data_IF_173114658323
#
_entry.id   IF_173114658323
#
_cell.length_a   1.000
_cell.length_b   1.000
_cell.length_c   1.000
_cell.angle_alpha   90.00
_cell.angle_beta   90.00
_cell.angle_gamma   90.00
#
_symmetry.space_group_name_H-M   'P 1'
#
loop_
_entity.id
_entity.type
_entity.pdbx_description
1 polymer ?
#
# COMPACT_ATOMS: atom_id res chain seq x y z
N UNK A 1 36.75 -36.13 -26.77
CA UNK A 1 38.16 -35.37 -27.39
C UNK A 1 37.83 -34.09 -28.10
N UNK A 2 38.55 -33.17 -27.54
CA UNK A 2 39.08 -32.59 -26.38
C UNK A 2 38.77 -32.19 -24.92
N UNK A 3 39.34 -32.42 -24.15
CA UNK A 3 38.98 -31.89 -23.10
C UNK A 3 40.10 -31.22 -22.32
N UNK A 4 39.78 -29.65 -21.57
CA UNK A 4 40.88 -29.07 -20.51
C UNK A 4 40.15 -28.50 -19.58
N UNK A 5 40.23 -28.95 -18.62
CA UNK A 5 40.51 -28.66 -17.07
C UNK A 5 39.43 -27.04 -16.90
N UNK A 6 38.94 -27.29 -15.65
CA UNK A 6 38.76 -26.27 -13.90
C UNK A 6 39.48 -25.22 -14.24
N UNK A 7 38.64 -24.61 -13.63
CA UNK A 7 38.98 -23.59 -12.34
C UNK A 7 38.20 -22.12 -12.27
N UNK A 8 37.96 -21.52 -11.14
CA UNK A 8 36.98 -22.27 -10.07
C UNK A 8 36.21 -20.71 -9.83
N UNK A 9 34.82 -21.50 -8.73
CA UNK A 9 33.72 -20.40 -8.59
C UNK A 9 34.19 -19.36 -7.51
N UNK A 10 34.04 -18.14 -7.73
CA UNK A 10 34.18 -16.96 -6.81
C UNK A 10 32.29 -17.06 -6.29
N UNK A 11 32.76 -17.66 -5.01
CA UNK A 11 31.54 -17.61 -3.79
C UNK A 11 31.74 -15.79 -3.49
N UNK A 12 29.95 -15.29 -3.09
CA UNK A 12 30.06 -14.11 -2.49
C UNK A 12 29.64 -12.82 -3.20
N UNK A 13 28.61 -12.70 -3.90
CA UNK A 13 27.67 -11.33 -3.77
C UNK A 13 27.41 -10.71 -2.66
N UNK A 14 28.18 -9.91 -1.72
CA UNK A 14 27.32 -8.99 -1.23
C UNK A 14 25.98 -8.39 -1.73
N UNK A 15 24.59 -8.14 -0.98
CA UNK A 15 23.86 -7.49 -1.64
C UNK A 15 24.28 -5.82 -0.83
N UNK A 16 24.82 -5.29 -1.53
CA UNK A 16 24.88 -3.48 -0.93
C UNK A 16 25.87 -2.81 -2.11
N UNK A 17 25.37 -2.81 -2.83
CA UNK A 17 25.82 -1.80 -4.09
C UNK A 17 25.00 -0.59 -4.22
N UNK A 18 24.13 -0.20 -3.47
CA UNK A 18 23.30 1.18 -3.64
C UNK A 18 24.28 1.98 -2.59
N UNK A 19 25.53 2.63 -2.91
CA UNK A 19 26.15 2.96 -2.13
C UNK A 19 26.84 4.42 -3.29
N UNK A 20 26.11 5.79 -2.69
CA UNK A 20 26.29 7.03 -3.20
C UNK A 20 27.87 7.20 -3.82
N UNK A 21 27.84 7.26 -4.97
CA UNK A 21 28.89 7.58 -6.14
C UNK A 21 29.82 8.85 -5.36
N UNK A 22 30.22 9.41 -4.72
CA UNK A 22 31.15 10.66 -4.02
C UNK A 22 32.26 9.83 -3.44
N UNK A 23 33.35 10.25 -3.81
CA UNK A 23 34.72 9.18 -2.88
C UNK A 23 34.47 10.39 -1.91
N UNK A 24 34.37 8.95 -0.97
CA UNK A 24 34.65 9.95 0.25
C UNK A 24 36.26 9.79 0.41
N UNK A 25 36.72 11.00 0.89
CA UNK A 25 38.07 11.64 1.24
C UNK A 25 38.69 13.00 0.55
N UNK A 26 37.91 14.11 0.16
CA UNK A 26 38.27 15.09 0.52
C UNK A 26 37.70 16.06 2.05
N UNK A 27 38.74 16.08 2.86
CA UNK A 27 38.52 17.21 4.14
C UNK A 27 38.47 18.71 3.62
N UNK A 28 37.03 19.06 3.18
CA UNK A 28 36.46 20.20 2.23
C UNK A 28 37.06 20.86 4.39
N UNK A 29 37.31 22.10 4.28
CA UNK A 29 37.70 22.88 5.55
C UNK A 29 36.34 23.75 5.55
N UNK A 30 35.26 22.98 6.29
CA UNK A 30 33.87 23.74 6.61
C UNK A 30 34.29 24.80 7.56
N UNK A 31 33.80 26.03 7.28
CA UNK A 31 33.72 27.24 8.18
C UNK A 31 33.10 26.25 10.08
N UNK A 32 33.49 26.08 10.81
CA UNK A 32 32.80 25.39 12.02
C UNK A 32 31.96 26.50 13.07
N UNK A 33 30.78 26.63 12.35
CA UNK A 33 29.98 27.12 13.40
C UNK A 33 29.54 26.74 14.83
N UNK A 34 29.69 25.84 14.82
CA UNK A 34 29.75 25.27 16.35
C UNK A 34 31.03 24.08 16.28
N UNK A 35 31.71 24.37 17.97
CA UNK A 35 32.51 23.48 17.88
C UNK A 35 32.12 22.36 18.58
N UNK A 36 31.94 21.37 18.00
CA UNK A 36 31.42 19.88 18.49
C UNK A 36 32.99 19.31 19.73
N UNK A 37 32.78 19.91 20.83
CA UNK A 37 33.37 18.76 22.11
C UNK A 37 32.48 18.04 22.77
N UNK A 38 32.12 16.81 22.13
CA UNK A 38 31.27 15.93 22.32
C UNK A 38 31.61 14.39 22.96
N UNK A 39 31.46 15.19 24.54
CA UNK A 39 30.88 14.17 25.85
C UNK A 39 30.45 14.53 26.63
N UNK A 40 30.77 15.56 27.28
CA UNK A 40 29.72 16.47 27.72
C UNK A 40 28.31 16.57 27.64
N UNK A 41 28.28 17.36 26.11
CA UNK A 41 26.84 17.15 25.70
C UNK A 41 25.55 16.20 25.23
N UNK A 42 26.55 14.91 25.17
CA UNK A 42 26.23 13.34 25.43
C UNK A 42 25.61 13.33 26.56
N UNK A 43 26.10 13.41 27.81
CA UNK A 43 25.83 13.14 29.14
C UNK A 43 25.18 14.16 29.59
N UNK A 44 24.73 15.36 29.20
CA UNK A 44 23.95 16.67 29.82
C UNK A 44 22.05 15.99 28.77
N UNK A 45 22.28 15.98 27.35
CA UNK A 45 21.57 15.51 26.86
C UNK A 45 20.03 14.32 27.67
N UNK A 46 21.31 13.46 27.48
CA UNK A 46 20.61 11.48 28.00
C UNK A 46 19.75 12.68 29.48
N UNK A 47 20.17 13.26 30.25
CA UNK A 47 19.73 13.22 31.82
C UNK A 47 18.70 14.66 31.90
N UNK A 48 18.32 15.08 30.39
CA UNK A 48 17.32 15.98 30.61
C UNK A 48 16.34 16.00 29.59
N UNK A 49 15.47 15.34 29.77
CA UNK A 49 14.36 15.34 28.22
C UNK A 49 13.90 16.26 27.98
N UNK A 50 13.72 17.28 28.82
CA UNK A 50 13.09 18.80 28.67
C UNK A 50 14.04 19.54 27.60
N UNK A 51 15.36 19.00 27.47
CA UNK A 51 16.66 19.71 26.87
C UNK A 51 16.23 19.55 25.57
N UNK A 52 16.52 18.07 25.27
CA UNK A 52 16.13 17.40 24.26
C UNK A 52 14.96 17.75 23.40
N UNK A 53 13.57 17.56 23.70
CA UNK A 53 12.62 17.81 23.16
C UNK A 53 12.57 19.29 23.09
N UNK A 54 13.23 20.39 23.82
CA UNK A 54 13.75 22.19 23.64
C UNK A 54 14.66 21.93 22.25
N UNK A 55 15.23 21.07 22.17
CA UNK A 55 16.46 20.62 20.75
C UNK A 55 15.45 20.27 19.61
N UNK A 56 14.68 19.20 19.81
CA UNK A 56 14.05 18.87 18.72
C UNK A 56 12.62 19.69 17.96
N UNK A 57 12.25 20.60 19.31
CA UNK A 57 11.45 21.80 18.56
C UNK A 57 12.46 23.06 18.04
N UNK A 58 13.30 23.71 18.54
CA UNK A 58 13.86 24.01 17.88
C UNK A 58 14.59 23.82 16.44
N UNK A 59 14.86 22.41 16.16
CA UNK A 59 15.19 21.86 15.02
C UNK A 59 14.47 21.61 14.28
N UNK A 60 13.17 21.68 14.40
CA UNK A 60 11.51 22.03 14.02
C UNK A 60 11.96 23.21 13.34
N UNK A 61 11.63 24.14 13.94
CA UNK A 61 11.51 25.59 13.79
C UNK A 61 12.84 26.14 12.59
N UNK A 62 13.78 25.31 12.60
CA UNK A 62 15.08 25.69 11.85
C UNK A 62 14.77 24.88 10.65
N UNK A 63 14.33 24.20 10.43
CA UNK A 63 13.19 23.34 9.11
C UNK A 63 13.17 24.39 8.15
N UNK A 64 12.86 24.86 7.06
CA UNK A 64 12.59 25.37 6.09
C UNK A 64 12.70 27.06 6.28
N UNK A 65 13.48 27.47 7.33
CA UNK A 65 13.20 28.78 7.54
C UNK A 65 14.66 29.47 7.12
N UNK A 66 14.75 30.55 6.32
CA UNK A 66 15.88 31.13 5.39
C UNK A 66 16.69 31.59 6.57
N UNK A 67 17.72 31.00 6.63
CA UNK A 67 18.79 31.19 7.68
C UNK A 67 20.14 32.46 7.30
N UNK A 68 19.01 33.37 6.56
CA UNK A 68 19.44 35.07 6.03
C UNK A 68 21.08 34.65 5.54
N UNK A 69 21.85 33.25 5.71
CA UNK A 69 22.70 32.93 4.66
C UNK A 69 23.27 33.31 3.41
N UNK A 70 22.37 33.09 2.75
CA UNK A 70 22.35 33.52 1.26
C UNK A 70 22.53 34.84 1.23
N UNK A 71 21.42 35.41 1.99
CA UNK A 71 21.28 37.59 2.25
C UNK A 71 22.63 37.36 2.48
N UNK A 72 23.89 37.20 3.51
CA UNK A 72 24.78 37.52 3.77
C UNK A 72 26.13 37.25 2.61
N UNK A 73 25.71 36.54 1.86
CA UNK A 73 26.93 36.07 0.54
C UNK A 73 27.40 37.24 -0.09
N UNK A 74 28.47 37.57 -0.14
CA UNK A 74 29.20 38.53 -1.60
C UNK A 74 28.41 38.59 -2.70
N UNK A 75 28.48 39.26 -3.48
CA UNK A 75 27.56 39.32 -4.53
C UNK A 75 28.57 38.44 -5.49
N UNK A 76 29.59 38.05 -5.60
CA UNK A 76 30.27 36.91 -6.70
C UNK A 76 29.87 35.40 -6.24
N UNK A 77 29.47 35.24 -5.19
CA UNK A 77 28.58 33.98 -4.38
C UNK A 77 26.93 34.14 -4.60
N UNK A 78 26.97 34.91 -4.40
CA UNK A 78 25.11 34.88 -4.81
C UNK A 78 25.08 34.77 -6.50
N UNK A 79 26.02 35.33 -7.65
CA UNK A 79 26.41 35.04 -8.67
C UNK A 79 26.33 33.42 -9.08
N UNK A 80 27.00 32.56 -8.64
CA UNK A 80 27.54 31.48 -8.28
C UNK A 80 26.42 30.68 -7.74
N UNK A 81 26.22 31.14 -6.98
CA UNK A 81 24.54 29.86 -6.44
C UNK A 81 23.69 30.40 -7.42
N UNK A 82 23.00 31.18 -8.61
CA UNK A 82 21.66 31.41 -9.79
C UNK A 82 22.37 30.46 -10.77
N UNK A 83 23.78 30.54 -10.73
CA UNK A 83 24.53 29.89 -11.76
C UNK A 83 24.23 27.97 -11.01
N UNK A 84 24.55 27.79 -10.25
CA UNK A 84 24.25 26.33 -9.78
C UNK A 84 22.56 25.96 -9.98
N UNK A 85 21.90 27.10 -9.54
CA UNK A 85 20.35 26.93 -9.87
C UNK A 85 19.53 26.71 -11.17
N UNK A 86 21.02 26.93 -12.36
CA UNK A 86 20.36 26.89 -13.56
C UNK A 86 21.20 24.80 -13.79
N UNK A 87 22.12 24.84 -12.96
CA UNK A 87 22.70 23.63 -13.15
C UNK A 87 21.67 22.18 -12.82
N UNK A 88 21.10 22.60 -11.89
CA UNK A 88 20.12 21.83 -10.58
C UNK A 88 18.66 21.38 -11.61
N UNK A 89 18.44 22.63 -12.48
CA UNK A 89 17.36 22.91 -13.33
C UNK A 89 17.59 21.78 -14.87
N UNK A 90 18.83 22.04 -14.91
CA UNK A 90 19.55 20.44 -16.00
C UNK A 90 19.57 19.26 -15.70
N UNK A 91 19.32 19.15 -14.87
CA UNK A 91 19.28 18.14 -13.79
C UNK A 91 17.71 17.75 -13.78
N UNK A 92 17.19 18.25 -13.09
CA UNK A 92 15.57 18.01 -13.04
C UNK A 92 15.38 17.58 -14.46
N UNK A 93 15.77 18.61 -15.38
CA UNK A 93 15.79 17.25 -17.15
C UNK A 93 15.75 16.22 -17.18
N UNK A 94 16.79 16.07 -16.78
CA UNK A 94 17.70 14.91 -16.53
C UNK A 94 16.86 13.64 -16.10
N UNK A 95 16.26 13.79 -14.85
CA UNK A 95 15.76 13.50 -14.00
C UNK A 95 14.17 12.96 -14.55
N UNK A 96 13.42 14.03 -15.27
CA UNK A 96 12.44 13.51 -16.16
C UNK A 96 12.30 13.03 -16.80
N UNK A 97 13.51 12.93 -17.94
CA UNK A 97 13.35 11.85 -18.40
C UNK A 97 13.76 10.05 -18.35
N UNK A 98 14.53 10.04 -17.19
CA UNK A 98 14.66 8.57 -16.34
C UNK A 98 13.57 8.33 -15.82
N UNK A 99 12.83 9.24 -15.10
CA UNK A 99 11.48 8.40 -14.76
C UNK A 99 10.34 8.01 -15.90
N UNK A 100 10.28 8.56 -16.95
CA UNK A 100 9.47 8.47 -18.37
C UNK A 100 9.62 7.32 -18.62
N UNK A 101 11.29 7.18 -18.96
CA UNK A 101 11.92 5.53 -19.00
C UNK A 101 11.77 4.55 -18.43
N UNK A 102 11.81 4.64 -16.53
CA UNK A 102 11.54 3.98 -15.92
C UNK A 102 9.85 3.53 -16.15
N UNK A 103 8.91 4.37 -16.19
CA UNK A 103 7.21 3.77 -16.29
C UNK A 103 7.27 3.07 -17.45
N UNK A 104 7.75 3.60 -18.90
CA UNK A 104 7.85 2.68 -19.75
C UNK A 104 8.32 1.01 -19.56
N UNK A 105 9.43 0.67 -18.73
CA UNK A 105 9.80 0.01 -18.52
C UNK A 105 9.15 -0.85 -17.67
N UNK A 106 8.64 -0.47 -16.31
CA UNK A 106 7.42 -0.85 -15.57
C UNK A 106 6.63 -1.57 -16.48
N UNK A 107 5.76 -1.13 -17.54
CA UNK A 107 4.53 -0.69 -18.29
C UNK A 107 5.07 -2.02 -19.11
N UNK A 108 6.15 -2.11 -19.72
CA UNK A 108 6.62 -3.42 -20.51
C UNK A 108 6.97 -4.62 -19.55
N UNK A 109 6.99 -4.68 -18.27
CA UNK A 109 7.14 -5.75 -17.21
C UNK A 109 6.15 -6.30 -16.93
N UNK A 110 5.13 -4.99 -16.54
CA UNK A 110 3.58 -5.73 -16.24
C UNK A 110 2.57 -6.37 -17.19
N UNK A 111 3.15 -6.11 -18.46
CA UNK A 111 2.81 -6.80 -19.59
C UNK A 111 2.77 -7.98 -19.50
N UNK A 112 4.10 -8.89 -19.28
CA UNK A 112 4.90 -9.91 -18.76
C UNK A 112 4.11 -10.80 -17.84
N UNK A 113 3.86 -9.66 -16.68
CA UNK A 113 3.52 -10.68 -15.48
C UNK A 113 2.14 -10.82 -15.61
N UNK A 114 1.22 -10.30 -16.79
CA UNK A 114 -0.01 -9.94 -16.84
C UNK A 114 -0.55 -11.58 -17.27
N UNK A 115 0.45 -12.89 -17.99
CA UNK A 115 0.14 -13.97 -17.94
C UNK A 115 0.14 -15.02 -17.18
N UNK A 116 0.77 -14.59 -16.03
CA UNK A 116 1.18 -15.21 -14.66
C UNK A 116 0.18 -14.96 -14.09
N UNK A 117 -0.54 -13.62 -13.63
CA UNK A 117 -1.58 -13.25 -13.31
C UNK A 117 -2.61 -14.21 -13.17
N UNK A 118 -2.49 -13.89 -14.68
CA UNK A 118 -3.82 -14.63 -15.21
C UNK A 118 -4.13 -15.90 -15.34
N UNK A 119 -2.95 -16.95 -15.09
CA UNK A 119 -2.64 -18.18 -14.65
C UNK A 119 -3.13 -17.78 -13.61
N UNK A 120 -2.27 -17.50 -12.31
CA UNK A 120 -2.86 -17.89 -11.31
C UNK A 120 -4.41 -17.39 -10.76
N UNK A 121 -5.03 -16.12 -11.54
CA UNK A 121 -6.77 -15.87 -11.32
C UNK A 121 -7.09 -17.52 -11.66
N UNK A 122 -7.20 -18.44 -12.65
CA UNK A 122 -7.67 -19.08 -13.07
C UNK A 122 -7.59 -20.23 -12.36
N UNK A 123 -6.41 -20.39 -11.72
CA UNK A 123 -5.94 -21.51 -10.55
C UNK A 123 -6.63 -21.26 -8.84
N UNK A 124 -6.85 -19.94 -8.83
CA UNK A 124 -7.43 -19.74 -7.70
C UNK A 124 -8.74 -19.71 -7.45
N UNK A 125 -9.38 -19.48 -9.16
CA UNK A 125 -10.91 -19.47 -8.83
C UNK A 125 -11.51 -21.14 -9.37
N UNK A 126 -10.29 -21.96 -9.89
CA UNK A 126 -10.50 -23.47 -9.81
C UNK A 126 -10.88 -23.23 -11.22
N UNK A 127 -10.87 -22.52 -12.27
CA UNK A 127 -11.10 -22.87 -13.84
C UNK A 127 -10.13 -23.45 -14.53
N UNK A 128 -9.37 -24.05 -14.64
CA UNK A 128 -7.91 -25.11 -14.60
C UNK A 128 -7.52 -26.50 -13.81
N UNK A 129 -7.44 -27.27 -14.27
CA UNK A 129 -6.97 -28.33 -14.04
C UNK A 129 -5.99 -28.22 -13.45
N UNK A 130 -5.34 -29.33 -12.37
CA UNK A 130 -3.89 -28.66 -11.70
C UNK A 130 -2.87 -30.09 -12.56
N UNK A 131 -1.94 -29.70 -13.36
CA UNK A 131 -1.18 -30.18 -14.13
C UNK A 131 -0.18 -31.22 -12.74
N UNK A 132 0.09 -32.37 -12.89
CA UNK A 132 1.17 -33.40 -11.97
C UNK A 132 2.55 -32.98 -11.51
N UNK A 133 2.85 -32.08 -13.12
CA UNK A 133 4.18 -31.67 -13.12
C UNK A 133 4.73 -30.24 -12.48
N UNK A 134 3.47 -29.48 -12.24
CA UNK A 134 3.30 -28.21 -11.93
C UNK A 134 3.31 -28.57 -10.14
N UNK A 135 2.50 -29.27 -9.59
CA UNK A 135 2.51 -29.28 -8.26
C UNK A 135 3.88 -30.08 -7.90
N UNK A 136 4.27 -30.76 -8.56
CA UNK A 136 5.78 -31.37 -8.39
C UNK A 136 7.28 -30.41 -8.53
N UNK A 137 6.86 -29.93 -9.26
CA UNK A 137 7.49 -28.64 -9.18
C UNK A 137 7.57 -27.59 -8.43
N UNK A 138 6.42 -26.98 -7.80
CA UNK A 138 6.07 -25.94 -6.48
C UNK A 138 6.39 -26.41 -5.48
N UNK A 139 6.09 -28.19 -5.17
CA UNK A 139 6.91 -28.30 -4.37
C UNK A 139 8.03 -28.10 -3.88
N UNK A 140 8.93 -28.59 -4.76
CA UNK A 140 10.58 -29.01 -5.12
C UNK A 140 10.74 -27.34 -4.33
N UNK A 141 10.52 -26.19 -5.26
CA UNK A 141 10.29 -25.00 -5.11
C UNK A 141 10.23 -24.26 -3.57
N UNK A 142 9.10 -24.74 -3.06
CA UNK A 142 9.14 -24.98 -1.78
C UNK A 142 10.31 -25.26 -0.29
N UNK A 143 10.48 -26.20 -1.29
CA UNK A 143 11.57 -27.23 -0.25
C UNK A 143 12.75 -26.19 -0.57
N UNK A 144 13.02 -25.91 -1.35
CA UNK A 144 14.40 -25.26 -1.21
C UNK A 144 14.05 -23.59 -0.64
N UNK A 145 13.26 -23.02 -0.51
CA UNK A 145 12.87 -21.68 -0.20
C UNK A 145 12.84 -22.04 1.59
N UNK A 146 11.94 -22.99 1.80
CA UNK A 146 11.94 -23.31 3.53
C UNK A 146 13.03 -24.44 4.21
N UNK A 147 13.42 -24.85 3.32
CA UNK A 147 14.59 -25.84 3.77
C UNK A 147 13.72 -27.09 4.40
N UNK A 148 14.66 -28.35 4.95
CA UNK A 148 14.15 -29.40 5.32
C UNK A 148 13.29 -29.43 6.85
N UNK A 149 12.79 -28.09 7.14
CA UNK A 149 11.73 -27.76 8.32
C UNK A 149 10.60 -26.86 7.57
N UNK A 150 9.59 -28.24 8.02
CA UNK A 150 7.89 -28.42 7.70
C UNK A 150 7.64 -29.28 6.26
N UNK A 151 7.80 -30.37 6.67
CA UNK A 151 6.53 -31.07 6.39
C UNK A 151 5.83 -31.58 7.52
N UNK A 152 4.79 -30.80 8.43
CA UNK A 152 4.19 -31.00 9.53
C UNK A 152 2.58 -31.16 8.25
N UNK A 153 2.68 -32.01 7.50
CA UNK A 153 1.72 -32.43 7.13
C UNK A 153 0.72 -32.94 8.29
N UNK A 154 -0.58 -32.18 8.26
CA UNK A 154 -1.38 -32.06 9.51
C UNK A 154 -1.75 -33.34 9.28
N UNK A 155 -1.59 -34.66 9.76
CA UNK A 155 -2.10 -35.57 10.32
C UNK A 155 -2.45 -35.30 11.78
N UNK A 156 -2.51 -34.59 12.32
CA UNK A 156 -3.04 -34.77 14.05
C UNK A 156 -4.39 -35.28 14.29
N UNK A 157 -4.46 -36.70 14.03
CA UNK A 157 -4.79 -36.75 14.90
C UNK A 157 -4.35 -38.20 15.84
N UNK A 158 -3.25 -37.55 16.33
CA UNK A 158 -2.65 -38.20 17.59
C UNK A 158 -3.14 -38.31 18.24
N UNK A 159 -4.75 -39.22 18.50
CA UNK A 159 -5.55 -39.91 20.31
C UNK A 159 -5.07 -40.83 20.38
N UNK A 160 -3.43 -41.23 21.01
CA UNK A 160 -3.51 -41.82 21.65
C UNK A 160 -4.27 -42.39 23.13
N UNK A 161 -4.92 -43.40 22.60
CA UNK A 161 -5.37 -44.48 23.51
C UNK A 161 -6.80 -44.47 24.57
N UNK A 162 -7.57 -45.51 24.01
CA UNK A 162 -8.92 -45.42 25.15
C UNK A 162 -10.16 -46.10 24.73
N UNK A 163 -10.44 -47.01 23.79
CA UNK A 163 -11.07 -48.69 23.79
C UNK A 163 -12.71 -48.26 23.29
N UNK A 164 -13.11 -49.01 22.76
CA UNK A 164 -14.52 -49.15 22.24
C UNK A 164 -14.65 -49.32 20.70
N UNK A 165 -14.40 -50.73 20.47
CA UNK A 165 -15.03 -51.43 19.30
C UNK A 165 -16.26 -50.39 18.26
N UNK A 166 -16.02 -49.95 17.31
CA UNK A 166 -17.28 -49.57 16.40
C UNK A 166 -16.69 -49.74 14.75
N UNK A 167 -17.65 -50.35 14.13
CA UNK A 167 -16.72 -50.55 12.75
C UNK A 167 -17.64 -49.33 11.47
N UNK A 168 -16.54 -49.36 10.65
CA UNK A 168 -17.32 -48.84 9.31
C UNK A 168 -17.55 -47.73 9.12
N UNK A 169 -16.71 -47.18 7.89
CA UNK A 169 -16.91 -46.02 7.06
C UNK A 169 -16.36 -44.66 7.38
N UNK A 170 -14.92 -44.02 7.91
CA UNK A 170 -14.84 -42.66 7.95
C UNK A 170 -14.00 -42.55 6.59
N UNK A 171 -13.16 -43.49 6.01
CA UNK A 171 -12.57 -42.72 5.11
C UNK A 171 -12.73 -42.33 3.86
N UNK A 172 -14.44 -42.78 3.45
CA UNK A 172 -15.31 -42.07 2.09
C UNK A 172 -15.81 -41.12 2.53
N UNK A 173 -15.61 -40.39 3.38
CA UNK A 173 -16.82 -39.04 3.18
C UNK A 173 -15.80 -37.57 3.43
N UNK A 174 -13.87 -37.72 3.75
CA UNK A 174 -12.74 -36.92 3.39
C UNK A 174 -12.55 -36.95 2.08
N UNK A 175 -12.96 -37.79 1.35
CA UNK A 175 -12.57 -38.38 0.04
C UNK A 175 -13.69 -37.30 -0.71
N UNK A 176 -15.35 -37.43 -0.40
CA UNK A 176 -16.18 -36.53 -0.97
C UNK A 176 -16.20 -34.95 -0.58
N UNK A 177 -16.20 -34.54 0.91
CA UNK A 177 -15.52 -33.25 0.90
C UNK A 177 -14.62 -32.56 -0.20
N UNK A 178 -13.49 -33.36 -0.06
CA UNK A 178 -12.42 -32.63 -0.89
C UNK A 178 -12.84 -32.66 -2.43
N UNK A 179 -13.52 -33.61 -2.96
CA UNK A 179 -13.93 -33.22 -4.17
C UNK A 179 -14.83 -32.49 -4.96
N UNK A 180 -15.17 -31.18 -4.12
CA UNK A 180 -16.40 -30.29 -3.88
C UNK A 180 -15.74 -28.70 -3.70
N UNK A 181 -14.06 -28.72 -3.47
CA UNK A 181 -13.29 -26.99 -3.39
C UNK A 181 -13.37 -26.87 -4.93
N UNK A 182 -14.34 -25.76 -5.14
CA UNK A 182 -13.44 -25.42 -6.22
C UNK A 182 -12.13 -24.15 -6.21
N UNK A 183 -11.15 -24.26 -6.77
CA UNK A 183 -9.66 -23.00 -6.65
C UNK A 183 -9.57 -23.13 -4.91
N UNK A 184 -8.70 -22.23 -4.53
CA UNK A 184 -8.48 -21.56 -3.45
C UNK A 184 -9.32 -20.87 -2.62
N UNK A 185 -10.64 -21.95 -2.08
CA UNK A 185 -11.34 -21.01 -1.23
C UNK A 185 -10.54 -19.20 -0.38
N UNK A 186 -11.04 -18.34 -0.32
CA UNK A 186 -10.75 -16.85 0.61
C UNK A 186 -9.65 -16.24 0.38
N UNK A 187 -8.48 -17.14 -1.05
CA UNK A 187 -7.31 -16.67 -0.58
C UNK A 187 -6.94 -15.54 -0.96
N UNK A 188 -7.86 -14.55 -1.68
CA UNK A 188 -7.66 -12.78 -1.51
C UNK A 188 -7.81 -12.49 -0.11
N UNK A 189 -8.70 -12.75 0.41
CA UNK A 189 -9.44 -12.04 1.72
C UNK A 189 -8.34 -12.87 2.99
N UNK A 190 -7.64 -13.60 2.52
CA UNK A 190 -6.27 -14.29 3.54
C UNK A 190 -5.55 -13.37 2.99
N UNK A 191 -5.06 -13.42 2.29
CA UNK A 191 -3.74 -12.62 1.48
C UNK A 191 -3.72 -10.74 2.22
N UNK A 192 -5.20 -10.52 1.70
CA UNK A 192 -5.37 -9.26 2.47
C UNK A 192 -5.20 -9.11 4.00
N UNK A 193 -5.86 -9.90 5.08
CA UNK A 193 -5.57 -10.32 6.60
C UNK A 193 -4.32 -10.64 6.76
N UNK A 194 -3.36 -10.63 6.24
CA UNK A 194 -1.80 -11.03 6.16
C UNK A 194 -0.64 -9.48 5.72
N UNK A 195 -1.48 -8.74 5.24
CA UNK A 195 -0.73 -7.82 5.05
C UNK A 195 -1.11 -6.64 6.16
N UNK A 196 0.05 -5.87 6.62
CA UNK A 196 -0.91 -5.43 8.17
C UNK A 196 -1.26 -4.08 7.85
N UNK A 197 -0.85 -3.41 6.87
CA UNK A 197 -1.39 -1.87 6.79
C UNK A 197 -2.96 -2.24 5.77
N UNK A 198 -3.64 -3.37 5.37
CA UNK A 198 -4.31 -3.30 5.06
C UNK A 198 -5.58 -4.38 5.71
N UNK A 199 -4.89 -5.60 6.73
CA UNK A 199 -5.29 -6.01 7.43
C UNK A 199 -6.47 -4.89 8.49
N UNK A 200 -5.40 -3.69 9.35
CA UNK A 200 -5.87 -3.20 10.15
C UNK A 200 -7.20 -2.22 9.10
N UNK A 201 -7.18 -1.65 8.09
CA UNK A 201 -8.76 -1.57 7.92
C UNK A 201 -10.21 -2.55 7.30
N UNK A 202 -9.43 -3.74 7.55
CA UNK A 202 -10.76 -5.15 7.53
C UNK A 202 -11.43 -4.74 8.87
N UNK A 203 -12.74 -4.91 8.73
CA UNK A 203 -13.59 -5.05 9.99
C UNK A 203 -14.32 -6.51 9.37
N UNK A 204 -14.52 -6.92 10.69
CA UNK A 204 -15.80 -8.16 11.03
C UNK A 204 -16.54 -8.27 10.14
N UNK A 205 -17.44 -6.91 9.89
CA UNK A 205 -18.34 -6.53 8.84
C UNK A 205 -18.01 -7.06 7.05
N UNK A 206 -16.87 -6.74 6.93
CA UNK A 206 -16.34 -6.82 5.86
C UNK A 206 -15.66 -7.65 4.87
N UNK A 207 -15.74 -8.78 6.09
CA UNK A 207 -14.58 -10.42 6.02
C UNK A 207 -15.94 -10.76 4.73
N UNK A 208 -17.20 -11.58 5.15
CA UNK A 208 -17.96 -11.73 4.38
C UNK A 208 -18.70 -11.01 2.87
N UNK A 209 -17.85 -9.99 2.65
CA UNK A 209 -17.74 -9.11 1.49
C UNK A 209 -16.83 -9.59 0.74
N UNK A 210 -15.58 -9.67 1.23
CA UNK A 210 -14.04 -10.31 0.54
C UNK A 210 -13.95 -11.37 0.09
N UNK A 211 -14.76 -12.58 0.73
CA UNK A 211 -15.16 -13.41 0.84
C UNK A 211 -15.77 -14.29 -1.13
N UNK A 212 -16.06 -13.03 -1.49
CA UNK A 212 -16.45 -13.01 -3.08
C UNK A 212 -15.70 -12.30 -4.10
N UNK A 213 -14.11 -11.58 -3.26
CA UNK A 213 -13.05 -10.68 -4.10
C UNK A 213 -12.65 -12.21 -4.95
N UNK A 214 -12.36 -12.50 -6.24
CA UNK A 214 -12.02 -13.61 -7.21
C UNK A 214 -10.51 -12.64 -8.05
N UNK A 215 -10.27 -11.42 -7.61
CA UNK A 215 -9.05 -11.20 -8.40
C UNK A 215 -8.81 -9.88 -8.05
N UNK A 216 -7.71 -9.59 -7.92
CA UNK A 216 -7.25 -8.05 -7.68
C UNK A 216 -5.88 -7.85 -8.02
N UNK A 217 -5.89 -6.70 -9.55
CA UNK A 217 -5.31 -6.28 -10.00
C UNK A 217 -4.39 -5.08 -10.75
N UNK A 218 -2.87 -4.83 -10.69
CA UNK A 218 -2.92 -3.18 -10.90
C UNK A 218 -2.78 -2.84 -12.46
N UNK A 219 -3.11 -1.88 -12.95
CA UNK A 219 -2.89 -1.28 -14.34
C UNK A 219 -2.58 0.45 -14.23
N UNK A 220 -1.54 0.04 -15.24
CA UNK A 220 -0.73 1.29 -15.22
C UNK A 220 -1.81 2.24 -16.29
N UNK A 221 -2.09 3.29 -16.68
CA UNK A 221 -3.04 4.16 -17.33
C UNK A 221 -1.93 5.03 -18.04
N UNK A 222 -2.51 5.88 -18.97
CA UNK A 222 -1.48 6.44 -20.13
C UNK A 222 -1.06 7.35 -19.45
N UNK A 223 -1.83 8.10 -18.72
CA UNK A 223 -1.43 9.11 -17.56
C UNK A 223 -0.34 8.46 -16.54
N UNK A 224 0.28 9.22 -15.95
CA UNK A 224 1.53 9.01 -14.31
C UNK A 224 0.51 8.77 -13.38
N UNK A 225 0.11 7.54 -13.45
CA UNK A 225 -0.48 6.83 -11.95
C UNK A 225 -0.83 5.56 -11.92
N UNK A 226 -1.54 4.44 -11.16
CA UNK A 226 -1.83 3.13 -12.02
C UNK A 226 -3.37 3.60 -10.86
N UNK A 227 -4.05 2.33 -11.42
CA UNK A 227 -5.40 1.48 -10.81
C UNK A 227 -5.02 0.37 -9.97
N UNK A 228 -6.20 -0.11 -9.24
CA UNK A 228 -6.58 -1.29 -8.74
C UNK A 228 -7.46 -1.55 -8.60
N UNK A 229 -7.77 -2.62 -9.24
CA UNK A 229 -9.17 -3.84 -9.99
C UNK A 229 -9.10 -4.87 -8.48
N UNK A 230 -10.53 -4.49 -8.24
CA UNK A 230 -11.20 -5.18 -7.65
C UNK A 230 -11.95 -6.28 -7.99
N UNK A 231 -12.16 -7.38 -8.45
CA UNK A 231 -13.09 -8.31 -9.49
C UNK A 231 -13.72 -9.43 -8.18
N UNK A 232 -15.07 -9.02 -8.01
CA UNK A 232 -15.78 -9.52 -7.09
C UNK A 232 -17.07 -10.56 -8.43
N UNK A 233 -16.63 -12.31 -7.45
CA UNK A 233 -18.13 -13.15 -8.56
C UNK A 233 -19.40 -12.24 -7.43
N UNK A 234 -21.01 -12.80 -8.12
CA UNK A 234 -22.07 -12.42 -7.98
C UNK A 234 -22.20 -12.58 -6.12
N UNK A 235 -22.56 -11.70 -5.94
CA UNK A 235 -22.98 -11.48 -4.04
C UNK A 235 -24.33 -10.71 -4.24
N UNK A 236 -24.52 -10.95 -2.46
CA UNK A 236 -25.80 -10.19 -2.06
C UNK A 236 -25.60 -9.18 -1.67
N UNK A 237 -24.16 -8.47 -1.68
CA UNK A 237 -23.74 -7.42 -0.82
C UNK A 237 -23.96 -6.01 -2.30
N UNK A 238 -23.37 -6.00 -3.16
CA UNK A 238 -23.68 -4.63 -4.41
C UNK A 238 -23.42 -5.74 -5.39
N UNK A 239 -24.29 -4.91 -6.21
CA UNK A 239 -24.03 -5.27 -8.30
C UNK A 239 -22.77 -4.94 -8.70
N UNK A 240 -22.01 -4.19 -8.15
CA UNK A 240 -20.70 -4.02 -9.19
C UNK A 240 -20.02 -5.59 -9.32
N UNK A 241 -19.63 -5.83 -10.45
CA UNK A 241 -18.68 -7.10 -10.84
C UNK A 241 -17.17 -6.84 -10.39
N UNK A 242 -17.21 -5.10 -10.27
CA UNK A 242 -15.49 -4.73 -10.36
C UNK A 242 -15.47 -3.49 -9.45
N UNK A 243 -14.81 -3.07 -8.90
CA UNK A 243 -14.64 -1.86 -7.96
C UNK A 243 -13.76 -1.79 -8.22
N UNK A 244 -13.28 -0.33 -8.57
CA UNK A 244 -11.86 0.43 -8.93
C UNK A 244 -11.25 1.51 -8.23
N UNK A 245 -9.72 1.25 -7.64
CA UNK A 245 -9.32 2.78 -6.85
C UNK A 245 -8.36 2.86 -7.68
N UNK A 246 -7.94 4.10 -8.47
CA UNK A 246 -7.46 5.20 -8.82
C UNK A 246 -6.49 6.23 -8.27
N UNK A 247 -4.75 5.87 -8.87
CA UNK A 247 -3.96 7.28 -8.03
C UNK A 247 -3.63 7.53 -9.03
N UNK A 248 -3.55 9.05 -8.77
CA UNK A 248 -2.78 10.04 -9.83
C UNK A 248 -1.61 10.45 -9.65
N UNK A 249 -0.77 11.18 -10.04
CA UNK A 249 0.24 11.51 -10.02
C UNK A 249 0.57 12.77 -10.63
N UNK A 250 1.26 13.57 -9.70
CA UNK A 250 1.69 14.95 -9.76
C UNK A 250 2.16 15.13 -11.74
N UNK A 251 1.68 16.14 -12.62
CA UNK A 251 2.38 16.19 -13.94
C UNK A 251 4.03 16.47 -13.43
N UNK A 252 4.71 17.57 -12.28
CA UNK A 252 5.84 17.80 -11.70
C UNK A 252 6.46 16.80 -10.82
N UNK A 253 6.97 16.50 -11.11
CA UNK A 253 8.28 15.46 -10.10
C UNK A 253 8.75 16.48 -8.96
N UNK A 254 8.68 15.24 -7.65
CA UNK A 254 9.16 15.73 -6.52
C UNK A 254 10.41 16.27 -6.53
N UNK A 255 10.99 17.00 -5.23
CA UNK A 255 12.16 17.49 -5.13
C UNK A 255 13.43 16.47 -5.04
N UNK A 256 13.11 15.37 -4.79
CA UNK A 256 13.20 14.01 -5.15
C UNK A 256 13.65 13.47 -6.10
N UNK A 257 12.89 14.09 -7.25
CA UNK A 257 12.92 12.94 -8.59
C UNK A 257 12.41 12.23 -9.02
N UNK A 258 10.96 11.63 -8.23
CA UNK A 258 10.03 11.17 -8.05
C UNK A 258 9.09 11.40 -8.07
N UNK A 259 7.78 9.99 -8.63
CA UNK A 259 6.43 11.06 -8.97
C UNK A 259 5.79 11.41 -7.44
N UNK A 260 5.15 12.04 -7.16
CA UNK A 260 4.53 12.32 -6.15
C UNK A 260 2.99 12.41 -6.71
N UNK A 261 2.33 12.09 -5.37
CA UNK A 261 0.68 11.57 -5.39
C UNK A 261 0.03 13.06 -5.56
N UNK A 262 -0.70 12.45 -6.15
CA UNK A 262 -1.51 14.29 -6.55
C UNK A 262 -3.12 13.75 -6.02
N UNK A 263 -3.67 12.52 -6.18
CA UNK A 263 -5.32 12.76 -5.89
C UNK A 263 -5.67 10.97 -5.59
N UNK A 264 -6.51 10.45 -5.25
CA UNK A 264 -7.19 9.17 -5.58
C UNK A 264 -8.06 9.41 -6.12
N UNK A 265 -9.07 8.54 -7.00
CA UNK A 265 -10.51 8.49 -7.22
C UNK A 265 -10.67 7.49 -6.79
N UNK A 266 -12.16 6.89 -6.47
CA UNK A 266 -13.00 6.02 -6.17
C UNK A 266 -13.64 5.64 -6.72
N UNK A 267 -14.68 3.89 -6.54
CA UNK A 267 -15.85 3.85 -7.41
C UNK A 267 -16.95 3.23 -6.20
N UNK A 268 -17.86 3.98 -7.26
CA UNK A 268 -19.31 3.90 -6.23
C UNK A 268 -20.04 2.87 -6.17
N UNK A 269 -20.23 2.18 -5.41
CA UNK A 269 -20.42 0.75 -4.21
C UNK A 269 -22.14 0.82 -4.92
N UNK A 270 -22.76 -0.15 -5.52
CA UNK A 270 -23.88 0.11 -5.35
C UNK A 270 -24.95 -1.07 -5.09
N UNK A 271 -24.53 -0.66 -3.54
CA UNK A 271 -25.08 -1.84 -2.46
C UNK A 271 -26.66 -2.28 -2.70
N UNK A 272 -27.11 -2.80 -2.63
CA UNK A 272 -28.31 -4.00 -2.68
C UNK A 272 -29.02 -3.52 -1.55
N UNK A 273 -28.94 -3.37 -0.52
CA UNK A 273 -29.82 -2.81 0.59
C UNK A 273 -29.22 -2.18 1.49
N UNK A 274 -29.57 -1.02 2.06
CA UNK A 274 -28.92 -0.92 3.60
C UNK A 274 -28.16 -1.41 4.39
N UNK A 275 -29.22 -2.61 4.52
CA UNK A 275 -28.44 -3.90 5.52
C UNK A 275 -26.88 -4.54 5.17
N UNK A 276 -26.90 -4.68 3.92
CA UNK A 276 -26.32 -5.17 3.13
C UNK A 276 -24.37 -4.29 3.17
N UNK A 277 -25.25 -2.68 3.14
CA UNK A 277 -24.29 -2.08 3.23
C UNK A 277 -22.71 -1.87 4.63
N UNK A 278 -21.96 -2.04 4.39
CA UNK A 278 -21.25 -2.28 5.78
C UNK A 278 -20.41 -0.95 5.98
N UNK A 279 -20.68 0.11 4.74
CA UNK A 279 -19.47 1.13 4.65
C UNK A 279 -20.90 2.49 6.20
N UNK A 280 -22.14 1.57 6.58
CA UNK A 280 -22.82 2.51 7.28
C UNK A 280 -23.47 1.27 8.44
N UNK A 281 -23.98 1.79 9.30
CA UNK A 281 -24.90 1.66 10.56
C UNK A 281 -25.69 1.73 10.75
N UNK A 282 -26.93 1.08 10.78
CA UNK A 282 -28.72 1.44 10.86
C UNK A 282 -29.22 1.89 12.44
N UNK A 283 -29.78 3.08 12.39
CA UNK A 283 -30.18 3.20 13.91
C UNK A 283 -31.64 3.24 13.75
N UNK A 284 -32.29 2.20 14.35
CA UNK A 284 -33.38 2.62 13.49
C UNK A 284 -34.70 3.26 15.13
N UNK A 285 -35.04 4.18 14.66
CA UNK A 285 -35.91 5.33 15.78
C UNK A 285 -37.64 5.49 15.26
N UNK A 286 -38.21 4.99 16.34
CA UNK A 286 -39.63 4.81 16.35
C UNK A 286 -39.93 6.62 16.49
N UNK A 287 -40.66 6.93 15.63
CA UNK A 287 -41.16 8.41 15.10
C UNK A 287 -42.47 8.37 15.60
N UNK A 288 -42.63 8.91 16.93
CA UNK A 288 -44.69 8.84 16.87
C UNK A 288 -45.46 10.41 16.46
N UNK A 289 -45.90 10.49 15.58
CA UNK A 289 -46.88 11.54 15.43
C UNK A 289 -47.67 11.83 16.03
N UNK A 290 -47.13 13.30 16.50
CA UNK A 290 -47.95 13.77 17.65
C UNK A 290 -49.63 14.27 17.77
N UNK A 291 -49.60 14.58 16.18
CA UNK A 291 -51.12 14.94 16.09
C UNK A 291 -52.06 13.67 15.62
N UNK A 292 -51.52 12.80 14.67
CA UNK A 292 -52.17 11.59 14.44
C UNK A 292 -52.28 10.19 15.60
N UNK A 293 -51.28 9.91 16.53
CA UNK A 293 -50.83 9.27 17.14
C UNK A 293 -49.89 8.26 16.49
N UNK A 294 -49.98 8.30 15.14
CA UNK A 294 -49.22 7.17 14.54
C UNK A 294 -47.56 6.94 14.57
N UNK A 295 -47.35 5.68 14.41
CA UNK A 295 -45.68 5.82 14.95
C UNK A 295 -45.21 4.74 13.37
N UNK A 296 -44.38 5.43 13.38
CA UNK A 296 -43.33 5.53 12.43
C UNK A 296 -42.27 5.16 12.26
N UNK A 297 -41.15 4.03 11.83
CA UNK A 297 -40.24 3.74 12.27
C UNK A 297 -39.23 4.45 11.31
N UNK A 298 -38.11 4.73 11.86
CA UNK A 298 -37.06 5.85 10.64
C UNK A 298 -35.84 5.05 10.49
N UNK A 299 -35.27 4.83 9.49
CA UNK A 299 -33.96 4.44 9.50
C UNK A 299 -33.26 5.57 9.83
N UNK A 300 -32.40 6.07 10.67
CA UNK A 300 -30.87 6.71 10.26
C UNK A 300 -29.79 5.91 9.98
N UNK A 301 -29.22 6.22 8.87
CA UNK A 301 -27.62 6.02 8.75
C UNK A 301 -26.84 6.37 9.49
N UNK A 302 -25.49 5.94 10.34
CA UNK A 302 -24.14 6.53 10.21
C UNK A 302 -23.36 5.75 9.42
N UNK A 303 -22.17 6.65 9.23
CA UNK A 303 -21.35 6.16 8.83
C UNK A 303 -19.98 5.71 9.76
N UNK A 304 -19.99 4.48 9.27
CA UNK A 304 -19.18 3.43 10.10
C UNK A 304 -17.60 3.04 9.56
N UNK A 305 -16.73 2.41 10.41
CA UNK A 305 -15.52 2.22 9.89
C UNK A 305 -15.39 0.66 8.71
N UNK A 306 -15.28 0.83 8.21
CA UNK A 306 -15.17 -0.15 6.91
C UNK A 306 -13.96 -0.08 5.74
N UNK A 307 -13.52 -1.71 5.55
CA UNK A 307 -12.72 -1.42 4.41
C UNK A 307 -13.06 -0.92 2.76
N UNK A 308 -14.15 -0.95 2.77
CA UNK A 308 -14.90 -0.26 1.62
C UNK A 308 -14.95 0.98 1.55
N UNK A 309 -14.65 2.01 2.54
CA UNK A 309 -14.43 3.15 2.83
C UNK A 309 -13.15 4.10 1.80
N UNK A 310 -12.14 2.83 1.20
CA UNK A 310 -11.12 2.75 0.85
C UNK A 310 -11.80 3.08 -0.60
N UNK A 311 -12.82 3.18 -1.49
CA UNK A 311 -13.42 2.94 -2.56
C UNK A 311 -13.57 4.66 -2.36
N UNK A 312 -13.68 5.37 -1.16
CA UNK A 312 -14.33 7.14 -0.94
C UNK A 312 -13.34 7.91 -0.89
N UNK A 313 -12.24 8.28 -1.51
CA UNK A 313 -10.91 8.37 -0.83
C UNK A 313 -11.71 10.09 -0.47
N UNK A 314 -10.83 10.16 0.73
CA UNK A 314 -10.72 12.08 0.93
C UNK A 314 -10.40 12.87 -0.22
N UNK A 315 -11.25 14.13 -0.68
CA UNK A 315 -11.43 14.82 -1.75
C UNK A 315 -10.56 15.90 -1.30
N UNK A 316 -9.58 17.09 -1.46
CA UNK A 316 -9.03 18.10 -1.35
C UNK A 316 -10.20 19.10 -1.30
N UNK A 317 -10.39 20.03 -0.48
CA UNK A 317 -11.09 21.50 -0.32
C UNK A 317 -10.38 22.26 -1.78
N UNK A 318 -11.18 22.07 -2.88
CA UNK A 318 -10.79 22.87 -3.83
C UNK A 318 -10.80 22.12 -5.11
N UNK A 319 -11.37 20.93 -5.15
CA UNK A 319 -11.75 19.86 -6.40
C UNK A 319 -12.91 19.66 -6.75
N UNK A 320 -13.77 20.43 -5.39
CA UNK A 320 -15.25 20.07 -5.82
C UNK A 320 -15.78 21.89 -6.93
N UNK A 321 -15.46 20.83 -8.11
CA UNK A 321 -16.66 21.22 -9.21
C UNK A 321 -17.51 21.19 -9.27
N UNK A 322 -18.74 21.26 -8.66
CA UNK A 322 -19.98 21.84 -9.09
C UNK A 322 -20.72 23.23 -8.20
N UNK A 323 -20.38 23.75 -8.86
CA UNK A 323 -21.39 25.29 -8.26
C UNK A 323 -21.96 26.26 -7.57
N UNK A 324 -20.86 26.50 -7.13
CA UNK A 324 -20.93 28.22 -6.90
C UNK A 324 -19.48 29.35 -7.46
N UNK A 325 -20.36 29.72 -8.00
CA UNK A 325 -19.54 31.19 -8.62
C UNK A 325 -19.62 32.35 -7.73
N UNK A 326 -18.55 32.37 -6.45
CA UNK A 326 -18.68 33.17 -5.32
C UNK A 326 -17.57 33.36 -4.38
N UNK A 327 -16.57 34.42 -5.38
CA UNK A 327 -15.55 35.27 -5.04
C UNK A 327 -14.14 34.66 -4.64
N UNK A 328 -13.34 35.10 -5.22
CA UNK A 328 -11.80 35.04 -5.20
C UNK A 328 -11.74 35.63 -4.04
N UNK A 329 -10.73 35.02 -2.87
CA UNK A 329 -10.10 35.02 -1.94
C UNK A 329 -9.35 34.03 -1.68
N UNK A 330 -7.73 33.80 -2.43
CA UNK A 330 -7.14 33.54 -2.23
C UNK A 330 -6.79 33.18 -0.25
N UNK A 331 -7.51 32.30 0.40
CA UNK A 331 -7.04 32.19 1.87
C UNK A 331 -6.40 30.21 1.07
N UNK A 332 -5.59 30.00 1.74
CA UNK A 332 -4.99 28.98 1.47
C UNK A 332 -5.63 28.25 2.81
N UNK A 333 -6.91 27.44 2.25
CA UNK A 333 -7.04 27.15 3.80
C UNK A 333 -6.36 25.66 3.91
N UNK A 334 -6.16 26.22 5.50
CA UNK A 334 -4.95 24.89 6.53
C UNK A 334 -5.96 23.69 5.73
N UNK A 335 -4.93 22.96 5.15
CA UNK A 335 -5.77 21.60 5.24
C UNK A 335 -5.52 21.42 6.24
N UNK A 336 -6.94 20.60 6.82
CA UNK A 336 -6.96 20.46 8.02
C UNK A 336 -5.69 18.90 8.39
N UNK A 337 -5.40 18.57 9.96
CA UNK A 337 -4.36 18.19 10.20
C UNK A 337 -5.30 16.25 10.02
N UNK A 338 -6.05 16.39 10.21
CA UNK A 338 -7.20 15.15 9.75
C UNK A 338 -7.20 14.74 8.25
N UNK A 339 -7.83 16.35 7.36
CA UNK A 339 -7.47 15.56 5.91
C UNK A 339 -6.07 15.20 5.66
N UNK A 340 -4.75 15.58 6.01
CA UNK A 340 -3.84 15.32 5.42
C UNK A 340 -3.15 13.89 6.44
N UNK A 341 -4.07 13.87 7.20
CA UNK A 341 -3.48 12.13 8.56
C UNK A 341 -4.32 11.38 7.14
N UNK A 342 -5.68 11.91 6.41
CA UNK A 342 -6.46 10.62 5.92
C UNK A 342 -6.05 10.25 4.73
N UNK A 343 -5.46 11.56 3.93
CA UNK A 343 -4.64 11.48 2.78
C UNK A 343 -3.49 10.53 2.91
N UNK A 344 -2.91 10.74 3.71
CA UNK A 344 -1.58 9.98 4.13
C UNK A 344 -2.12 8.51 4.21
N UNK A 345 -2.59 8.19 5.13
CA UNK A 345 -3.49 6.74 5.29
C UNK A 345 -3.96 6.11 4.08
N UNK A 346 -4.41 7.31 2.92
CA UNK A 346 -5.27 6.27 2.09
C UNK A 346 -4.02 5.77 1.04
N UNK A 347 -2.91 6.58 0.70
CA UNK A 347 -2.08 6.45 0.20
C UNK A 347 -0.74 5.69 0.67
N UNK A 348 -0.29 5.47 1.94
CA UNK A 348 0.69 4.68 2.87
C UNK A 348 0.81 3.18 2.61
#
# INVERSE_FOLDING_TARGET
MPSFNDAPTPQNTPASAAGSYMPKNASLDIPSTISENSELLKGMLANNPALLASIQAKLGELVGVDSGYFSSLPKKAKEGVYVLKTLQEKQYVIEAEFQADLLELERKYADKYKAIYEDRKKIVNGEVELKKEDIEHGKAVLEEELGDEEEEDGDENGNGNGNGNGNGNEDDDDAKENANVKGVPFFWLTAMQNLPPVADMISDRDVPVLEHLVDLRMEYMDKPGFKLIFEFSPNEYFKNKQIVKTYYYQKELGYTGEFVYDHAEGDEIQWTDNKHNVTVEIELRKQRNKHTKQVRTIEKTTPTYSFFNFFSPPSLPGNAANGDEGDEDDEFEEVDEELEAALQNDYS
#
